data_IF_930271246090
#
_entry.id   IF_930271246090
#
_cell.length_a   1.000
_cell.length_b   1.000
_cell.length_c   1.000
_cell.angle_alpha   90.00
_cell.angle_beta   90.00
_cell.angle_gamma   90.00
#
_symmetry.space_group_name_H-M   'P 1'
#
loop_
_entity.id
_entity.type
_entity.pdbx_description
1 polymer ?
#
# COMPACT_ATOMS: atom_id res chain seq x y z
N UNK A 1 -18.19 0.16 5.42
CA UNK A 1 -18.10 1.59 5.27
C UNK A 1 -18.03 1.98 7.20
N UNK A 2 -17.05 3.35 7.19
CA UNK A 2 -16.91 3.96 8.51
C UNK A 2 -17.41 5.27 8.13
N UNK A 3 -17.75 5.66 9.17
CA UNK A 3 -17.89 7.25 9.44
C UNK A 3 -18.14 7.48 11.14
N UNK A 4 -18.10 8.92 11.39
CA UNK A 4 -18.33 9.35 12.20
C UNK A 4 -20.08 10.07 12.73
N UNK A 5 -20.45 9.81 12.53
CA UNK A 5 -21.71 9.97 12.08
C UNK A 5 -22.80 10.45 13.23
N UNK A 6 -22.16 9.82 14.06
CA UNK A 6 -22.31 10.56 15.65
C UNK A 6 -22.26 11.91 16.22
N UNK A 7 -21.34 12.15 15.74
CA UNK A 7 -20.64 13.83 15.94
C UNK A 7 -20.41 14.62 14.73
N UNK A 8 -20.30 14.35 13.87
CA UNK A 8 -20.25 14.75 11.79
C UNK A 8 -21.54 14.03 11.47
N UNK A 9 -22.48 14.83 12.33
CA UNK A 9 -23.91 14.07 11.85
C UNK A 9 -24.27 14.72 10.54
N UNK A 10 -24.33 15.81 9.60
CA UNK A 10 -24.43 16.52 8.65
C UNK A 10 -23.96 15.11 7.24
N UNK A 11 -22.37 15.68 7.60
CA UNK A 11 -21.55 15.10 6.36
C UNK A 11 -21.64 13.49 6.12
N UNK A 12 -20.79 13.19 7.40
CA UNK A 12 -21.04 11.84 7.25
C UNK A 12 -22.38 10.98 7.64
N UNK A 13 -23.32 11.66 8.23
CA UNK A 13 -24.57 10.58 7.74
C UNK A 13 -25.08 11.47 6.78
N UNK A 14 -24.37 11.80 5.89
CA UNK A 14 -24.86 11.96 4.14
C UNK A 14 -24.10 11.16 3.59
N UNK A 15 -22.72 10.57 4.01
CA UNK A 15 -21.81 10.02 3.28
C UNK A 15 -22.63 8.76 3.72
N UNK A 16 -22.90 8.08 4.73
CA UNK A 16 -23.22 7.06 5.15
C UNK A 16 -25.05 6.68 4.61
N UNK A 17 -25.64 7.93 4.12
CA UNK A 17 -26.92 7.56 3.52
C UNK A 17 -27.28 7.17 1.94
N UNK A 18 -25.91 7.75 1.85
CA UNK A 18 -25.95 7.62 0.49
C UNK A 18 -25.06 5.76 0.12
N UNK A 19 -24.21 5.22 1.03
CA UNK A 19 -23.80 4.50 0.81
C UNK A 19 -24.87 3.29 1.08
N UNK A 20 -25.48 3.57 2.13
CA UNK A 20 -27.41 2.49 1.98
C UNK A 20 -28.13 2.65 1.01
N UNK A 21 -28.30 4.14 0.51
CA UNK A 21 -28.85 4.10 -0.79
C UNK A 21 -28.71 3.46 -1.56
N UNK A 22 -27.78 3.08 -2.48
CA UNK A 22 -26.83 2.38 -3.26
C UNK A 22 -27.00 0.91 -3.00
N UNK A 23 -26.23 0.71 -1.75
CA UNK A 23 -26.64 -0.63 -1.88
C UNK A 23 -27.97 -1.46 -1.61
N UNK A 24 -29.04 -0.69 -0.90
CA UNK A 24 -29.86 -1.25 -0.85
C UNK A 24 -30.88 -1.34 -2.61
N UNK A 25 -30.95 -0.20 -3.22
CA UNK A 25 -31.22 -0.49 -4.45
C UNK A 25 -30.25 -1.11 -5.76
N UNK A 26 -29.10 -1.39 -5.54
CA UNK A 26 -28.56 -1.67 -6.73
C UNK A 26 -27.64 -3.56 -6.29
N UNK A 27 -26.92 -2.89 -5.23
CA UNK A 27 -25.69 -4.25 -5.08
C UNK A 27 -26.40 -5.02 -4.12
N UNK A 28 -27.97 -4.91 -3.25
CA UNK A 28 -28.35 -5.77 -2.07
C UNK A 28 -28.36 -7.53 -2.51
N UNK A 29 -29.01 -7.67 -3.47
CA UNK A 29 -29.08 -9.11 -4.62
C UNK A 29 -27.62 -9.41 -5.17
N UNK A 30 -26.47 -8.73 -5.31
CA UNK A 30 -25.84 -9.31 -5.76
C UNK A 30 -24.91 -9.61 -4.63
N UNK A 31 -24.56 -8.48 -3.25
CA UNK A 31 -23.91 -9.00 -2.26
C UNK A 31 -24.62 -10.58 -1.89
N UNK A 32 -25.77 -10.58 -2.15
CA UNK A 32 -26.02 -11.81 -1.45
C UNK A 32 -25.74 -12.97 -2.25
N UNK A 33 -26.22 -13.06 -3.09
CA UNK A 33 -25.81 -13.86 -4.37
C UNK A 33 -23.80 -14.58 -4.44
N UNK A 34 -23.35 -13.82 -4.03
CA UNK A 34 -22.03 -13.41 -3.77
C UNK A 34 -21.10 -13.97 -2.18
N UNK A 35 -22.23 -14.01 -1.55
CA UNK A 35 -21.82 -14.24 -0.01
C UNK A 35 -21.10 -13.26 0.92
N UNK A 36 -21.06 -11.80 0.06
CA UNK A 36 -20.57 -10.50 0.13
C UNK A 36 -21.52 -10.41 1.67
N UNK A 37 -20.83 -9.62 2.85
CA UNK A 37 -21.91 -8.94 3.94
C UNK A 37 -21.51 -6.99 3.58
N UNK A 38 -22.52 -6.20 3.54
CA UNK A 38 -22.72 -4.99 3.77
C UNK A 38 -22.84 -4.79 5.19
N UNK A 39 -21.75 -3.29 5.66
CA UNK A 39 -22.03 -2.91 7.35
C UNK A 39 -21.14 -1.71 7.34
N UNK A 40 -22.10 -1.09 8.04
CA UNK A 40 -22.38 0.46 8.83
C UNK A 40 -21.40 0.35 10.07
N UNK A 41 -19.77 0.83 10.03
CA UNK A 41 -19.43 0.82 11.74
C UNK A 41 -18.96 2.46 11.86
N UNK A 42 -19.36 2.69 12.80
CA UNK A 42 -18.31 4.02 13.93
C UNK A 42 -17.02 3.81 13.67
N UNK A 43 -16.06 4.81 12.84
CA UNK A 43 -14.65 4.92 13.02
C UNK A 43 -13.68 4.50 13.99
N UNK A 44 -14.18 4.82 15.30
CA UNK A 44 -13.69 4.05 16.12
C UNK A 44 -13.65 2.64 16.40
N UNK A 45 -14.94 2.14 16.29
CA UNK A 45 -15.34 0.26 16.27
C UNK A 45 -14.71 -0.02 15.13
N UNK A 46 -14.67 0.59 14.07
CA UNK A 46 -13.54 0.06 12.82
C UNK A 46 -12.30 -0.15 12.59
N UNK A 47 -11.60 0.66 13.65
CA UNK A 47 -10.22 0.70 13.91
C UNK A 47 -9.73 -0.41 14.66
N UNK A 48 -10.60 -0.45 16.11
CA UNK A 48 -10.79 -1.87 16.52
C UNK A 48 -10.74 -3.35 15.80
N UNK A 49 -11.85 -3.05 14.98
CA UNK A 49 -11.99 -3.95 14.14
C UNK A 49 -10.94 -4.81 13.32
N UNK A 50 -10.53 -3.71 12.30
CA UNK A 50 -9.10 -3.92 11.21
C UNK A 50 -7.91 -4.56 12.19
N UNK A 51 -7.54 -4.27 13.51
CA UNK A 51 -6.30 -4.84 14.02
C UNK A 51 -6.12 -6.32 14.62
N UNK A 52 -8.19 -6.68 14.85
CA UNK A 52 -8.39 -7.63 15.20
C UNK A 52 -8.90 -8.88 14.31
N UNK A 53 -9.52 -8.02 13.09
CA UNK A 53 -9.83 -9.32 12.54
C UNK A 53 -9.03 -9.99 11.14
N UNK A 54 -9.31 -10.79 10.62
CA UNK A 54 -8.22 -11.71 9.50
C UNK A 54 -8.54 -11.19 8.54
N UNK A 55 -9.03 -10.06 8.15
CA UNK A 55 -9.28 -9.85 6.94
C UNK A 55 -9.52 -9.91 6.27
N UNK A 56 -9.45 -10.20 4.44
CA UNK A 56 -10.21 -9.98 3.58
C UNK A 56 -11.97 -9.03 3.63
N UNK A 57 -11.92 -7.86 3.59
CA UNK A 57 -12.64 -6.94 3.57
C UNK A 57 -12.02 -5.81 3.03
N UNK A 58 -12.85 -5.16 2.22
CA UNK A 58 -12.89 -3.47 1.95
C UNK A 58 -13.42 -2.43 2.85
N UNK A 59 -12.14 -1.64 3.08
CA UNK A 59 -12.70 -0.55 4.41
C UNK A 59 -13.08 0.37 3.02
N UNK A 60 -14.11 1.26 2.93
CA UNK A 60 -15.05 2.16 2.77
C UNK A 60 -14.77 3.42 3.70
N UNK A 61 -14.23 4.53 3.83
CA UNK A 61 -14.06 5.95 4.49
C UNK A 61 -14.16 7.09 3.64
N UNK A 62 -13.89 7.97 4.36
CA UNK A 62 -14.01 9.47 3.58
C UNK A 62 -12.81 9.40 3.87
N UNK A 63 -11.67 10.57 2.80
CA UNK A 63 -10.76 10.84 2.70
C UNK A 63 -9.56 11.19 4.06
N UNK A 64 -9.86 12.10 4.97
CA UNK A 64 -8.97 12.19 6.27
C UNK A 64 -9.04 10.72 6.84
N UNK A 65 -10.18 10.29 7.03
CA UNK A 65 -10.45 8.51 7.89
C UNK A 65 -9.50 7.41 6.92
N UNK A 66 -9.76 7.45 5.60
CA UNK A 66 -9.05 6.47 5.16
C UNK A 66 -6.92 7.31 5.26
N UNK A 67 -7.17 8.33 4.89
CA UNK A 67 -5.53 8.97 5.10
C UNK A 67 -5.18 8.37 6.38
N UNK A 68 -5.68 9.03 7.82
CA UNK A 68 -4.76 8.77 8.86
C UNK A 68 -4.79 6.86 9.17
N UNK A 69 -5.96 6.22 8.60
CA UNK A 69 -6.04 5.03 8.98
C UNK A 69 -4.98 4.14 8.16
N UNK A 70 -5.07 4.25 6.39
CA UNK A 70 -4.13 3.36 6.59
C UNK A 70 -2.72 3.91 6.79
N UNK A 71 -2.00 4.83 7.04
CA UNK A 71 -0.24 5.26 7.31
C UNK A 71 -0.24 4.52 9.12
N UNK A 72 -1.55 4.88 10.00
CA UNK A 72 -1.94 3.94 10.93
C UNK A 72 -1.24 2.64 11.17
N UNK A 73 -2.24 1.74 9.87
CA UNK A 73 -2.34 0.45 9.47
C UNK A 73 -0.58 -0.12 9.09
N UNK A 74 -0.07 0.84 7.89
CA UNK A 74 0.97 0.45 7.08
C UNK A 74 2.35 0.28 8.46
N UNK A 75 2.23 1.65 9.40
CA UNK A 75 3.21 1.25 10.55
C UNK A 75 2.97 0.42 11.89
N UNK A 76 1.71 0.15 11.96
CA UNK A 76 1.81 -1.61 12.78
C UNK A 76 2.45 -2.64 11.88
N UNK A 77 2.66 -2.51 10.85
CA UNK A 77 2.74 -3.87 9.98
C UNK A 77 4.24 -3.80 9.61
N UNK A 78 4.50 -2.51 9.56
CA UNK A 78 6.11 -2.14 9.17
C UNK A 78 6.35 -1.28 8.91
N UNK A 79 6.63 -0.15 7.95
CA UNK A 79 6.97 0.99 7.39
C UNK A 79 6.31 1.39 6.47
N UNK A 80 6.31 3.06 6.36
CA UNK A 80 4.95 3.75 4.93
C UNK A 80 5.87 3.37 3.47
N UNK A 81 7.21 3.13 3.80
CA UNK A 81 8.20 2.76 3.06
C UNK A 81 8.07 1.69 1.37
N UNK A 82 6.65 0.56 2.51
CA UNK A 82 6.03 -0.10 2.04
C UNK A 82 4.69 -0.06 1.00
N UNK A 83 4.20 1.17 1.26
CA UNK A 83 2.84 1.63 0.86
C UNK A 83 2.65 2.25 -0.65
N UNK A 84 1.79 1.85 -1.06
CA UNK A 84 2.11 2.40 -2.57
C UNK A 84 0.30 3.03 -2.32
N UNK A 85 -0.38 4.25 -3.09
CA UNK A 85 -1.70 4.53 -3.25
C UNK A 85 -1.81 4.42 -4.48
N UNK A 86 -3.31 3.97 -5.00
CA UNK A 86 -3.78 3.95 -6.18
C UNK A 86 -5.01 4.57 -6.27
N UNK A 87 -5.56 5.24 -7.57
CA UNK A 87 -6.70 6.07 -7.71
C UNK A 87 -7.12 5.28 -8.99
N UNK A 88 -8.25 4.82 -9.10
CA UNK A 88 -9.29 4.05 -10.26
C UNK A 88 -10.31 4.65 -11.03
N UNK A 89 -10.65 4.66 -11.65
CA UNK A 89 -11.68 5.88 -12.84
C UNK A 89 -12.87 4.67 -12.01
N UNK A 90 -14.53 5.32 -12.39
CA UNK A 90 -15.08 4.65 -12.06
C UNK A 90 -15.39 3.20 -13.01
N UNK A 91 -15.17 3.64 -14.32
CA UNK A 91 -15.31 2.78 -15.36
C UNK A 91 -13.91 1.61 -15.14
N UNK A 92 -12.98 1.80 -14.26
CA UNK A 92 -11.93 0.84 -14.24
C UNK A 92 -10.84 0.75 -15.30
N UNK A 93 -10.63 1.85 -16.31
CA UNK A 93 -9.95 1.98 -17.62
C UNK A 93 -8.80 2.52 -17.28
N UNK A 94 -8.58 3.79 -16.06
CA UNK A 94 -7.72 4.60 -15.91
C UNK A 94 -7.40 4.36 -14.79
N UNK A 95 -5.93 4.15 -14.50
CA UNK A 95 -5.52 3.76 -12.79
C UNK A 95 -4.23 4.55 -12.99
N UNK A 96 -3.65 5.80 -11.78
CA UNK A 96 -2.87 6.24 -10.95
C UNK A 96 -2.15 5.46 -10.43
N UNK A 97 -0.87 5.40 -9.70
CA UNK A 97 -0.55 5.03 -9.19
C UNK A 97 0.74 5.75 -8.81
N UNK A 98 0.77 5.92 -7.24
CA UNK A 98 2.19 6.42 -6.54
C UNK A 98 2.63 5.87 -5.42
N UNK A 99 3.91 6.30 -4.24
CA UNK A 99 4.16 5.90 -3.27
C UNK A 99 3.05 6.54 -2.48
N UNK A 100 2.76 6.27 -1.10
CA UNK A 100 1.43 6.87 -0.70
C UNK A 100 2.50 7.53 0.22
N UNK A 101 3.99 8.15 0.46
CA UNK A 101 4.60 8.87 1.06
C UNK A 101 5.31 9.95 0.41
N UNK A 102 5.84 11.10 1.33
CA UNK A 102 6.22 12.27 0.39
C UNK A 102 7.55 12.06 0.10
N UNK A 103 7.81 13.11 -0.40
CA UNK A 103 9.06 13.02 -1.20
C UNK A 103 10.92 12.95 -0.41
N UNK A 104 10.72 12.40 1.15
CA UNK A 104 11.83 12.32 1.67
C UNK A 104 13.03 13.65 1.45
N UNK A 105 12.62 14.80 1.61
CA UNK A 105 13.57 15.46 1.66
C UNK A 105 14.70 15.85 2.39
N UNK A 106 14.91 15.21 3.31
CA UNK A 106 15.66 14.90 4.41
C UNK A 106 16.84 14.19 3.72
N UNK A 107 17.02 12.98 3.16
CA UNK A 107 17.44 12.16 2.51
C UNK A 107 18.17 13.07 1.01
N UNK A 108 17.36 13.53 0.81
CA UNK A 108 17.57 13.93 -0.76
C UNK A 108 18.51 15.19 -0.39
N UNK A 109 18.39 16.33 0.49
CA UNK A 109 19.45 17.18 0.88
C UNK A 109 20.64 16.38 1.40
N UNK A 110 20.89 15.20 1.85
CA UNK A 110 22.24 14.68 2.19
C UNK A 110 22.66 13.72 1.26
N UNK A 111 21.76 13.31 0.40
CA UNK A 111 22.07 12.79 -0.98
C UNK A 111 23.22 13.92 -1.74
N UNK A 112 22.65 15.30 -1.70
CA UNK A 112 23.00 16.94 -2.78
C UNK A 112 24.28 17.28 -2.00
N UNK A 113 24.55 17.01 -0.58
CA UNK A 113 25.60 16.94 -0.10
C UNK A 113 26.98 15.82 -0.42
N UNK A 114 26.85 14.83 -1.14
CA UNK A 114 27.54 13.52 -1.43
C UNK A 114 27.82 12.75 -0.16
N UNK A 115 26.64 12.76 0.82
CA UNK A 115 26.51 11.58 1.36
C UNK A 115 25.83 10.48 1.43
N UNK A 116 26.35 9.04 1.77
CA UNK A 116 25.29 7.99 1.64
C UNK A 116 23.92 7.87 2.63
N UNK A 117 23.21 7.44 1.62
CA UNK A 117 21.35 7.66 2.11
C UNK A 117 20.99 6.13 2.10
N UNK A 118 19.97 6.08 3.09
CA UNK A 118 19.75 4.23 3.10
C UNK A 118 17.72 4.44 2.94
N UNK A 119 17.42 4.71 1.56
CA UNK A 119 16.24 5.30 1.21
C UNK A 119 15.37 4.16 0.93
N UNK A 120 13.71 3.79 0.94
CA UNK A 120 13.46 2.93 0.60
C UNK A 120 12.88 3.29 -0.35
N UNK A 121 13.15 2.52 -1.64
CA UNK A 121 11.96 2.45 -2.94
C UNK A 121 11.09 1.95 -3.07
N UNK A 122 10.72 0.64 -1.78
CA UNK A 122 9.54 -0.35 -2.35
C UNK A 122 8.06 0.57 -2.94
N UNK A 123 7.99 1.61 -2.63
CA UNK A 123 6.34 2.00 -2.65
C UNK A 123 6.93 2.90 -3.72
N UNK A 124 8.03 3.17 -4.93
CA UNK A 124 8.40 3.57 -5.89
C UNK A 124 8.04 2.27 -6.69
N UNK A 125 8.76 1.67 -6.53
CA UNK A 125 8.40 0.15 -7.06
C UNK A 125 7.43 -0.38 -7.22
N UNK A 126 6.84 -0.87 -6.22
CA UNK A 126 5.65 -1.37 -6.46
C UNK A 126 4.29 -0.34 -6.74
N UNK A 127 4.25 1.15 -7.08
CA UNK A 127 3.36 2.19 -7.43
C UNK A 127 3.98 1.62 -9.04
N UNK A 128 4.87 1.33 -9.36
CA UNK A 128 5.32 1.04 -11.16
C UNK A 128 4.75 -0.52 -11.38
N UNK A 129 5.33 -1.06 -10.46
CA UNK A 129 4.15 -2.52 -10.49
C UNK A 129 2.98 -2.35 -10.99
N UNK A 130 2.56 -2.04 -9.95
CA UNK A 130 0.83 -1.87 -10.14
C UNK A 130 0.23 -1.46 -11.15
N UNK A 131 1.20 0.48 -12.28
CA UNK A 131 0.51 0.62 -13.09
C UNK A 131 1.21 -0.42 -14.31
N UNK A 132 2.07 -1.15 -14.37
CA UNK A 132 2.37 -2.42 -15.54
C UNK A 132 1.78 -3.39 -15.16
N UNK A 133 1.83 -3.95 -14.06
CA UNK A 133 0.11 -5.61 -14.17
C UNK A 133 -1.12 -4.51 -14.28
N UNK A 134 -1.73 -3.45 -14.34
CA UNK A 134 -3.17 -2.70 -14.79
C UNK A 134 -3.00 -2.71 -16.11
N UNK A 135 -1.92 -2.15 -16.68
CA UNK A 135 -1.65 -2.33 -18.04
C UNK A 135 -1.77 -3.24 -18.97
N UNK A 136 -0.66 -4.31 -17.89
CA UNK A 136 -1.16 -5.96 -18.80
C UNK A 136 -2.31 -6.67 -18.95
N UNK A 137 -3.27 -6.27 -18.15
CA UNK A 137 -4.96 -6.82 -17.89
C UNK A 137 -4.85 -5.98 -19.68
N UNK A 138 -5.18 -4.93 -19.43
CA UNK A 138 -6.21 -3.90 -20.45
C UNK A 138 -5.30 -4.30 -21.38
N UNK A 139 -3.93 -4.42 -22.04
CA UNK A 139 -3.86 -4.95 -23.30
C UNK A 139 -3.73 -6.93 -23.30
N UNK A 140 -3.91 -7.32 -22.80
CA UNK A 140 -3.86 -8.78 -22.31
C UNK A 140 -2.43 -9.30 -22.85
N UNK A 141 -1.30 -8.55 -22.37
CA UNK A 141 -0.20 -9.14 -22.03
C UNK A 141 0.35 -9.42 -21.11
N UNK A 142 0.10 -10.81 -20.64
CA UNK A 142 0.77 -11.35 -19.74
C UNK A 142 1.90 -11.71 -19.60
N UNK A 143 3.07 -11.49 -20.35
CA UNK A 143 4.42 -11.24 -20.16
C UNK A 143 4.63 -9.95 -19.05
N UNK A 144 3.94 -8.72 -19.30
CA UNK A 144 3.82 -7.69 -18.71
C UNK A 144 3.47 -7.72 -16.96
N UNK A 145 2.47 -8.51 -17.25
CA UNK A 145 2.21 -8.54 -15.80
C UNK A 145 3.01 -10.03 -14.79
N UNK A 146 3.19 -11.07 -15.27
CA UNK A 146 4.97 -11.59 -15.23
C UNK A 146 5.43 -11.13 -14.53
N UNK A 147 6.55 -10.30 -15.47
CA UNK A 147 7.44 -9.28 -14.67
C UNK A 147 7.00 -8.79 -13.79
N UNK A 148 5.85 -7.77 -13.58
CA UNK A 148 5.73 -6.86 -12.32
C UNK A 148 5.47 -7.62 -11.18
N UNK A 149 4.56 -9.08 -11.06
CA UNK A 149 4.39 -9.83 -9.78
C UNK A 149 5.64 -10.42 -9.45
N UNK A 150 6.78 -10.66 -10.59
CA UNK A 150 8.08 -11.02 -10.51
C UNK A 150 9.06 -10.02 -9.70
N UNK A 151 8.98 -9.11 -9.83
CA UNK A 151 9.80 -7.81 -9.87
C UNK A 151 9.22 -7.75 -8.28
N UNK A 152 7.97 -7.80 -7.51
CA UNK A 152 7.36 -7.43 -6.13
C UNK A 152 7.65 -8.76 -5.51
N UNK A 153 7.81 -9.80 -6.47
CA UNK A 153 8.26 -10.97 -5.27
C UNK A 153 10.31 -10.87 -4.98
N UNK A 154 10.70 -10.76 -6.01
CA UNK A 154 12.33 -10.20 -5.85
C UNK A 154 12.54 -9.16 -5.25
N UNK A 155 11.21 -8.31 -4.90
CA UNK A 155 11.67 -7.16 -3.51
C UNK A 155 11.65 -7.57 -2.45
N UNK A 156 10.41 -8.53 -2.15
CA UNK A 156 10.59 -9.46 -0.64
C UNK A 156 11.44 -9.86 -0.28
N UNK A 157 11.93 -11.17 -1.51
CA UNK A 157 12.64 -12.19 -1.57
C UNK A 157 14.34 -11.24 -1.38
N UNK A 158 14.91 -9.98 -1.57
CA UNK A 158 16.01 -9.49 -0.63
C UNK A 158 15.79 -8.99 0.20
N UNK A 159 14.61 -8.41 1.32
CA UNK A 159 14.80 -8.17 1.68
C UNK A 159 14.63 -9.93 2.92
N UNK A 160 13.84 -10.72 2.69
CA UNK A 160 14.09 -11.38 3.47
C UNK A 160 15.68 -12.20 3.40
N UNK A 161 16.54 -12.09 2.62
CA UNK A 161 17.72 -12.61 2.69
C UNK A 161 18.35 -11.81 3.66
N UNK A 162 18.11 -11.08 4.15
CA UNK A 162 19.32 -9.96 4.86
C UNK A 162 19.46 -8.87 4.56
N UNK A 163 19.03 -8.42 3.26
CA UNK A 163 19.36 -7.34 2.21
C UNK A 163 18.36 -5.95 2.18
N UNK A 164 18.47 -4.91 3.36
CA UNK A 164 17.42 -4.37 3.03
C UNK A 164 17.95 -2.59 3.45
N UNK A 165 16.80 -2.00 3.19
CA UNK A 165 17.23 -0.57 4.02
C UNK A 165 17.46 0.15 5.52
N UNK A 166 17.81 1.06 5.80
CA UNK A 166 17.96 1.39 7.22
C UNK A 166 16.69 1.66 8.27
N UNK A 167 15.64 1.73 7.70
CA UNK A 167 13.81 2.07 7.97
C UNK A 167 13.89 0.64 8.51
N UNK A 168 13.54 -0.70 7.34
CA UNK A 168 13.67 -1.95 7.98
C UNK A 168 14.69 -2.74 8.60
N UNK A 169 15.28 -2.73 8.42
CA UNK A 169 16.79 -3.06 9.77
C UNK A 169 16.32 -2.54 10.84
N UNK A 170 16.12 -1.35 11.09
CA UNK A 170 15.15 -1.09 12.47
C UNK A 170 14.92 -1.64 13.14
N UNK A 171 13.42 -1.88 12.13
CA UNK A 171 12.50 -2.59 13.02
C UNK A 171 13.06 -4.39 13.26
N UNK A 172 13.90 -4.61 12.18
CA UNK A 172 14.04 -6.19 12.53
C UNK A 172 15.29 -6.03 13.95
N UNK A 173 16.35 -4.96 14.00
CA UNK A 173 17.07 -5.17 15.08
C UNK A 173 17.09 -4.10 16.35
N UNK A 174 15.96 -3.12 15.97
CA UNK A 174 15.91 -2.15 17.04
C UNK A 174 17.14 -1.28 17.63
N UNK A 175 17.61 -1.82 18.70
CA UNK A 175 18.23 -1.00 19.20
C UNK A 175 19.74 -1.18 19.02
N UNK A 176 20.08 -2.80 18.66
CA UNK A 176 21.00 -3.18 18.14
C UNK A 176 21.23 -3.02 16.55
N UNK A 177 20.64 -2.09 15.91
CA UNK A 177 21.14 -1.69 14.52
C UNK A 177 22.53 -1.14 14.52
N UNK A 178 23.29 -1.76 13.36
CA UNK A 178 24.63 -1.39 12.89
C UNK A 178 24.20 -1.18 11.22
N UNK A 179 25.91 -0.29 11.17
CA UNK A 179 25.81 -0.18 9.61
C UNK A 179 25.99 -1.28 8.59
N UNK A 180 26.27 -2.46 9.23
CA UNK A 180 26.18 -3.89 8.36
C UNK A 180 24.50 -4.39 8.73
N UNK A 181 23.74 -3.76 8.79
CA UNK A 181 22.76 -4.35 9.14
C UNK A 181 21.75 -3.97 7.87
N UNK A 182 22.39 -3.02 6.75
CA UNK A 182 21.92 -2.14 6.07
C UNK A 182 22.33 -1.38 5.13
N UNK A 183 21.72 -1.49 3.76
CA UNK A 183 22.35 -1.14 2.39
C UNK A 183 22.56 0.79 2.23
N UNK A 184 23.16 1.10 1.69
CA UNK A 184 23.00 1.98 0.76
C UNK A 184 21.37 2.22 -0.23
N UNK A 185 21.02 3.23 -0.68
CA UNK A 185 19.72 2.88 -1.61
C UNK A 185 20.46 2.29 -2.76
N UNK A 186 21.73 2.60 -3.31
CA UNK A 186 22.18 2.37 -4.52
C UNK A 186 22.19 1.05 -4.50
N UNK A 187 22.83 0.52 -3.18
CA UNK A 187 23.55 -0.78 -3.33
C UNK A 187 22.32 -1.81 -2.96
N UNK A 188 21.16 -1.39 -2.31
CA UNK A 188 19.72 -1.97 -2.16
C UNK A 188 19.49 -2.21 -3.70
N UNK A 189 19.35 -1.11 -4.24
CA UNK A 189 18.24 -1.25 -6.02
C UNK A 189 19.27 -2.60 -6.78
N UNK A 190 20.76 -2.04 -6.29
CA UNK A 190 21.36 -3.75 -7.65
C UNK A 190 20.95 -4.88 -7.01
N UNK A 191 21.15 -5.28 -5.32
CA UNK A 191 20.54 -6.40 -5.13
C UNK A 191 19.35 -6.84 -5.49
N UNK A 192 18.27 -6.01 -5.71
CA UNK A 192 17.14 -6.42 -6.92
C UNK A 192 17.31 -6.69 -7.56
N UNK A 193 18.10 -5.57 -8.12
CA UNK A 193 18.31 -5.73 -9.97
C UNK A 193 19.17 -6.67 -10.75
N UNK A 194 20.18 -7.73 -9.59
CA UNK A 194 21.07 -8.68 -9.36
C UNK A 194 19.90 -10.17 -9.39
N UNK A 195 18.78 -9.76 -8.31
CA UNK A 195 18.12 -11.03 -8.27
C UNK A 195 16.69 -11.42 -9.25
N UNK A 196 16.49 -9.91 -9.77
CA UNK A 196 15.42 -10.05 -10.68
C UNK A 196 16.29 -10.32 -12.11
N UNK A 197 17.45 -10.57 -12.50
CA UNK A 197 18.15 -10.93 -13.67
C UNK A 197 18.29 -12.32 -13.47
N UNK A 198 18.51 -12.87 -12.32
CA UNK A 198 18.52 -14.42 -11.80
C UNK A 198 16.99 -14.92 -12.07
N UNK A 199 16.12 -14.40 -11.89
CA UNK A 199 14.68 -15.13 -11.95
C UNK A 199 14.06 -14.99 -13.36
N UNK A 200 14.36 -13.88 -14.04
CA UNK A 200 14.31 -14.03 -15.62
C UNK A 200 14.64 -14.71 -16.51
N UNK A 201 16.09 -15.01 -16.15
CA UNK A 201 16.67 -15.95 -17.10
C UNK A 201 16.60 -17.37 -16.45
#
# INVERSE_FOLDING_TARGET
LSTKNTILKKYDGRFKDIFQEIYEKEFKDQFKAAGITYEHRLIDDMVAAALKWEGAFVWACKNYDGDVQSDTVAQGFGSLGLMTSVLVTPDGKTMEAEAAHGTVTRHYRLHQQGKPTSTNPFASIFAWTRGLAFRGKLDNTPELIRFAETLEKVCVETVESGKMTKDLALIVHGENLKEEHYLTTEAFLEAINENLKRKLN
#
